data_IF_285214940799
#
_entry.id   IF_285214940799
#
_cell.length_a   1.000
_cell.length_b   1.000
_cell.length_c   1.000
_cell.angle_alpha   90.00
_cell.angle_beta   90.00
_cell.angle_gamma   90.00
#
_symmetry.space_group_name_H-M   'P 1'
#
loop_
_entity.id
_entity.type
_entity.pdbx_description
1 polymer ?
#
# COMPACT_ATOMS: atom_id res chain seq x y z
N UNK A 1 -19.91 6.23 16.47
CA UNK A 1 -19.47 5.18 17.10
C UNK A 1 -17.87 4.56 17.07
N UNK A 2 -17.22 5.41 17.63
CA UNK A 2 -15.20 5.28 17.82
C UNK A 2 -15.41 3.70 18.64
N UNK A 3 -15.56 3.07 17.53
CA UNK A 3 -14.34 1.61 17.73
C UNK A 3 -13.32 2.18 17.91
N UNK A 4 -12.38 2.11 19.08
CA UNK A 4 -10.79 2.02 19.43
C UNK A 4 -10.76 0.97 18.47
N UNK A 5 -9.38 1.62 18.13
CA UNK A 5 -8.59 0.83 16.69
C UNK A 5 -7.96 -0.42 17.73
N UNK A 6 -8.63 -1.85 17.25
CA UNK A 6 -8.47 -3.39 17.90
C UNK A 6 -6.88 -3.75 17.23
N UNK A 7 -5.84 -2.98 18.12
CA UNK A 7 -4.93 -3.26 17.91
C UNK A 7 -4.35 -3.58 19.46
N UNK A 8 -4.97 -4.65 20.55
CA UNK A 8 -4.17 -4.90 21.58
C UNK A 8 -3.55 -5.85 20.63
N UNK A 9 -1.88 -5.87 20.42
CA UNK A 9 -1.24 -6.63 20.03
C UNK A 9 -2.01 -8.17 19.87
N UNK A 10 -1.88 -8.71 18.37
CA UNK A 10 -2.61 -10.21 18.46
C UNK A 10 -2.35 -11.13 19.30
N UNK A 11 -3.15 -11.60 20.04
CA UNK A 11 -2.83 -12.82 21.14
C UNK A 11 -1.17 -13.42 21.06
N UNK A 12 -0.82 -14.07 19.94
CA UNK A 12 0.11 -14.95 19.20
C UNK A 12 1.29 -13.45 19.02
N UNK A 13 1.50 -12.50 18.79
CA UNK A 13 2.41 -11.21 19.40
C UNK A 13 2.69 -10.75 20.70
N UNK A 14 1.50 -10.42 21.41
CA UNK A 14 1.67 -10.39 22.84
C UNK A 14 2.15 -11.96 23.43
N UNK A 15 2.06 -13.01 23.61
CA UNK A 15 2.51 -14.07 23.64
C UNK A 15 4.11 -14.23 23.38
N UNK A 16 4.38 -13.80 21.67
CA UNK A 16 5.83 -14.20 21.60
C UNK A 16 6.61 -12.91 21.89
N UNK A 17 6.20 -12.01 22.16
CA UNK A 17 6.51 -10.80 23.08
C UNK A 17 7.02 -11.04 25.02
N UNK A 18 6.24 -11.91 24.92
CA UNK A 18 5.95 -12.08 26.73
C UNK A 18 5.39 -10.67 27.13
N UNK A 19 4.18 -10.22 26.93
CA UNK A 19 3.04 -9.19 27.49
C UNK A 19 1.58 -10.01 27.69
N UNK A 20 1.52 -11.43 27.37
CA UNK A 20 0.54 -11.52 27.86
C UNK A 20 0.37 -12.22 29.62
N UNK A 21 1.17 -12.08 30.34
CA UNK A 21 1.20 -12.03 31.70
C UNK A 21 1.18 -10.50 32.08
N UNK A 22 0.09 -10.51 33.06
CA UNK A 22 -0.14 -9.13 33.85
C UNK A 22 0.98 -9.17 34.53
N UNK A 23 1.75 -7.46 34.50
CA UNK A 23 3.24 -7.41 35.03
C UNK A 23 2.25 -6.51 35.74
N UNK A 24 1.47 -5.85 35.78
CA UNK A 24 1.03 -4.78 36.26
C UNK A 24 0.46 -5.36 38.05
N UNK A 25 -0.14 -6.24 37.90
CA UNK A 25 -0.54 -7.70 39.11
C UNK A 25 0.72 -7.77 40.11
N UNK A 26 1.89 -8.16 39.33
CA UNK A 26 3.03 -9.35 39.96
C UNK A 26 4.07 -8.19 40.48
N UNK A 27 4.26 -6.80 39.67
CA UNK A 27 5.90 -5.79 40.30
C UNK A 27 5.39 -5.80 41.59
N UNK A 28 4.12 -5.20 42.19
CA UNK A 28 4.09 -4.30 43.19
C UNK A 28 4.35 -5.71 44.67
N UNK A 29 3.71 -7.23 44.23
CA UNK A 29 3.35 -7.98 45.05
C UNK A 29 5.18 -8.74 45.06
N UNK A 30 5.81 -9.10 44.30
CA UNK A 30 7.22 -9.46 44.48
C UNK A 30 7.94 -8.79 43.38
N UNK A 31 8.01 -7.52 43.24
CA UNK A 31 8.94 -6.67 42.68
C UNK A 31 9.40 -6.03 43.15
N UNK A 32 10.12 -4.60 42.64
CA UNK A 32 10.84 -3.19 43.26
C UNK A 32 9.88 -2.51 44.03
N UNK A 33 8.83 -2.76 44.31
CA UNK A 33 7.87 -1.95 44.78
C UNK A 33 7.32 -2.58 45.79
N UNK A 34 7.90 -4.13 46.42
CA UNK A 34 7.31 -4.48 47.80
C UNK A 34 7.53 -4.51 48.83
N UNK A 35 6.76 -4.13 49.43
CA UNK A 35 7.28 -3.25 51.30
C UNK A 35 8.51 -4.18 51.79
N UNK A 36 9.02 -5.49 51.29
CA UNK A 36 10.36 -6.33 51.53
C UNK A 36 11.62 -5.74 50.83
N UNK A 37 11.12 -4.87 49.77
CA UNK A 37 12.23 -4.08 48.90
C UNK A 37 12.17 -2.58 49.52
N UNK A 38 11.33 -2.17 49.93
CA UNK A 38 11.46 -1.15 50.74
C UNK A 38 12.16 -0.49 52.09
N UNK A 39 12.02 -2.31 52.79
CA UNK A 39 12.52 -2.20 53.99
C UNK A 39 14.24 -2.27 54.03
N UNK A 40 14.71 -2.79 52.41
CA UNK A 40 15.99 -3.08 52.69
C UNK A 40 16.65 -1.68 52.48
N UNK A 41 16.29 -0.83 52.11
CA UNK A 41 16.59 0.61 51.53
C UNK A 41 17.38 0.25 50.09
N UNK A 42 17.26 -0.25 49.31
CA UNK A 42 18.02 -0.86 47.70
C UNK A 42 17.83 0.20 47.00
N UNK A 43 18.53 0.74 45.91
CA UNK A 43 18.05 2.04 44.94
C UNK A 43 17.18 0.95 44.08
N UNK A 44 16.16 2.11 43.52
CA UNK A 44 15.49 1.56 41.99
C UNK A 44 16.23 1.05 40.81
N UNK A 45 15.61 0.04 40.91
CA UNK A 45 15.95 -0.70 39.38
C UNK A 45 15.16 -0.02 37.94
N UNK A 46 14.23 0.77 38.46
CA UNK A 46 13.25 1.58 37.35
C UNK A 46 14.16 1.69 36.19
N UNK A 47 15.08 3.25 36.71
CA UNK A 47 15.95 3.25 35.56
C UNK A 47 17.12 2.72 34.62
N UNK A 48 17.53 1.33 35.17
CA UNK A 48 18.11 0.50 34.23
C UNK A 48 17.06 -0.52 33.47
N UNK A 49 15.94 -0.35 33.88
CA UNK A 49 14.82 -0.92 33.09
C UNK A 49 14.21 -0.37 31.96
N UNK A 50 14.25 0.85 32.48
CA UNK A 50 13.57 1.60 31.28
C UNK A 50 14.84 1.96 29.96
N UNK A 51 15.58 1.86 30.70
CA UNK A 51 16.86 2.25 29.53
C UNK A 51 17.06 0.85 28.83
N UNK A 52 17.01 -0.64 29.09
CA UNK A 52 16.97 -1.81 28.56
C UNK A 52 16.02 -2.33 27.73
N UNK A 53 14.63 -1.39 28.17
CA UNK A 53 13.31 -1.69 27.09
C UNK A 53 13.42 -0.60 26.03
N UNK A 54 14.04 0.07 26.49
CA UNK A 54 14.20 1.65 25.14
C UNK A 54 15.07 1.36 24.22
N UNK A 55 16.50 0.06 24.06
CA UNK A 55 17.33 -0.48 23.39
C UNK A 55 17.01 -0.78 22.03
N UNK A 56 15.75 -2.23 22.08
CA UNK A 56 15.09 -2.34 20.43
C UNK A 56 14.06 -1.73 19.81
N UNK A 57 13.35 -0.50 20.60
CA UNK A 57 13.18 0.77 19.99
C UNK A 57 14.65 1.43 19.78
N UNK A 58 15.42 2.34 19.71
CA UNK A 58 16.45 2.51 19.46
C UNK A 58 17.14 1.80 18.40
N UNK A 59 17.22 0.72 18.32
CA UNK A 59 17.71 -0.13 17.36
C UNK A 59 17.15 0.05 16.06
N UNK A 60 15.73 -0.10 16.36
CA UNK A 60 14.57 -0.16 15.20
C UNK A 60 14.37 1.38 14.45
N UNK A 61 14.67 2.32 15.18
CA UNK A 61 14.65 3.54 14.61
C UNK A 61 15.50 3.63 14.00
N UNK A 62 16.81 3.39 14.33
CA UNK A 62 18.17 3.63 13.43
C UNK A 62 18.33 2.69 12.45
N UNK A 63 17.76 1.80 12.36
CA UNK A 63 17.03 0.92 11.07
C UNK A 63 16.40 1.75 9.99
N UNK A 64 15.64 2.40 10.79
CA UNK A 64 14.31 3.34 9.46
C UNK A 64 14.87 4.50 8.89
N UNK A 65 16.29 5.09 9.75
CA UNK A 65 16.85 6.47 9.77
C UNK A 65 18.00 5.79 8.47
N UNK A 66 18.62 4.42 8.66
CA UNK A 66 19.29 3.81 7.50
C UNK A 66 18.64 4.01 6.01
N UNK A 67 17.25 3.88 6.36
CA UNK A 67 16.47 3.11 5.16
C UNK A 67 16.20 4.45 4.40
N UNK A 68 15.95 5.40 5.16
CA UNK A 68 15.28 7.18 4.45
C UNK A 68 16.92 7.72 3.87
N UNK A 69 17.93 7.56 4.55
CA UNK A 69 19.32 8.13 4.02
C UNK A 69 19.95 7.47 2.98
N UNK A 70 19.20 5.84 3.18
CA UNK A 70 19.50 4.83 1.55
C UNK A 70 18.71 5.32 0.16
N UNK A 71 17.50 5.94 0.64
CA UNK A 71 16.51 6.09 -0.46
C UNK A 71 17.39 7.68 -1.11
N UNK A 72 17.60 8.54 -0.22
CA UNK A 72 18.59 9.64 -0.90
C UNK A 72 19.35 9.46 -1.94
N UNK A 73 20.54 8.43 -1.89
CA UNK A 73 21.47 7.97 -2.55
C UNK A 73 21.51 7.28 -3.82
N UNK A 74 20.13 6.23 -4.10
CA UNK A 74 19.61 5.83 -4.66
C UNK A 74 18.54 6.44 -5.73
N UNK A 75 19.27 7.19 -6.90
CA UNK A 75 18.89 7.79 -8.21
C UNK A 75 17.84 6.27 -8.68
N UNK A 76 16.97 6.79 -9.11
CA UNK A 76 15.86 5.62 -10.14
C UNK A 76 15.94 4.81 -10.34
N UNK A 77 14.95 3.80 -9.05
CA UNK A 77 15.55 2.37 -9.19
C UNK A 77 14.52 1.40 -10.25
N UNK A 78 14.58 0.09 -10.66
CA UNK A 78 14.15 -0.27 -11.92
C UNK A 78 13.18 -0.83 -11.48
N UNK A 79 12.11 -1.23 -12.18
CA UNK A 79 10.45 -1.62 -11.69
C UNK A 79 10.84 -2.56 -9.98
N UNK A 80 11.37 -3.70 -10.97
CA UNK A 80 11.66 -4.85 -9.59
C UNK A 80 12.55 -4.55 -8.60
N UNK A 81 13.19 -3.28 -8.34
CA UNK A 81 13.79 -2.99 -7.10
C UNK A 81 12.82 -2.01 -6.33
N UNK A 82 11.73 -1.21 -7.26
CA UNK A 82 10.50 -0.55 -6.61
C UNK A 82 9.92 -1.85 -5.46
N UNK A 83 9.35 -3.00 -6.23
CA UNK A 83 8.40 -3.65 -5.53
C UNK A 83 9.58 -4.62 -4.10
N UNK A 84 10.11 -4.58 -4.79
CA UNK A 84 11.69 -4.75 -3.32
C UNK A 84 11.76 -3.90 -1.92
N UNK A 85 11.75 -2.72 -2.29
CA UNK A 85 11.71 -1.42 -1.77
C UNK A 85 10.31 -0.95 -0.83
N UNK A 86 8.96 -1.53 -1.58
CA UNK A 86 7.70 -1.60 -1.31
C UNK A 86 7.78 -2.96 -0.13
N UNK A 87 8.53 -4.37 -0.36
CA UNK A 87 8.22 -4.44 1.18
C UNK A 87 9.23 -3.95 2.13
N UNK A 88 10.41 -3.84 1.71
CA UNK A 88 11.17 -3.37 2.95
C UNK A 88 10.55 -2.23 3.74
N UNK A 89 10.19 -1.16 3.00
CA UNK A 89 9.27 -0.49 4.11
C UNK A 89 8.29 -0.80 4.72
N UNK A 90 7.83 -1.55 4.50
CA UNK A 90 6.44 -2.68 4.91
C UNK A 90 6.73 -3.38 6.09
N UNK A 91 8.08 -3.85 6.06
CA UNK A 91 8.64 -4.52 7.05
C UNK A 91 9.10 -3.62 8.23
N UNK A 92 9.71 -2.59 7.91
CA UNK A 92 10.10 -1.13 8.59
C UNK A 92 9.28 -0.79 9.45
N UNK A 93 8.14 -0.50 8.76
CA UNK A 93 7.07 0.42 9.25
C UNK A 93 6.25 -0.83 10.34
N UNK A 94 6.29 -2.12 10.24
CA UNK A 94 5.50 -3.01 10.64
C UNK A 94 6.36 -3.11 11.59
N UNK A 95 7.70 -3.21 12.31
CA UNK A 95 9.12 -3.52 13.05
C UNK A 95 8.65 -2.12 13.88
N UNK A 96 8.28 -0.86 13.17
CA UNK A 96 8.44 0.35 14.01
C UNK A 96 7.23 0.39 14.94
N UNK A 97 5.83 0.18 14.20
CA UNK A 97 4.75 0.22 15.02
C UNK A 97 4.86 -0.84 16.03
N UNK A 98 4.85 -2.26 15.87
CA UNK A 98 5.41 -3.16 16.94
C UNK A 98 5.77 -2.77 17.73
N UNK A 99 7.45 -2.14 17.92
CA UNK A 99 8.08 -2.27 18.63
C UNK A 99 7.64 -0.72 19.44
N UNK A 100 6.86 0.31 19.27
CA UNK A 100 6.88 1.33 19.58
C UNK A 100 5.29 0.82 20.53
N UNK A 101 4.66 -0.01 19.99
CA UNK A 101 3.73 -0.45 21.39
C UNK A 101 3.90 -1.23 22.43
N UNK A 102 5.37 -2.28 22.08
CA UNK A 102 6.00 -2.89 23.25
C UNK A 102 6.61 -2.16 23.99
N UNK A 103 7.48 -0.97 23.41
CA UNK A 103 7.63 0.38 24.31
C UNK A 103 6.59 0.85 25.22
N UNK A 104 5.54 1.25 24.78
CA UNK A 104 4.43 1.51 25.32
C UNK A 104 3.79 0.95 26.60
N UNK A 105 3.29 0.12 26.20
CA UNK A 105 3.18 -1.21 27.31
C UNK A 105 4.19 -1.41 28.08
N UNK A 106 5.46 -1.63 27.93
CA UNK A 106 6.52 -2.15 29.08
C UNK A 106 6.90 -0.76 30.06
N UNK A 107 6.61 0.23 29.36
CA UNK A 107 6.72 2.02 30.23
C UNK A 107 5.88 2.10 31.12
N UNK A 108 4.61 1.72 30.16
CA UNK A 108 3.46 1.96 31.49
C UNK A 108 2.96 1.00 32.52
N UNK A 109 3.78 -0.24 32.55
CA UNK A 109 3.77 -0.91 33.40
C UNK A 109 4.46 -0.88 34.62
N UNK A 110 5.30 0.14 34.42
CA UNK A 110 6.73 0.42 35.59
C UNK A 110 6.44 1.97 35.59
N UNK A 111 5.27 2.97 34.85
CA UNK A 111 5.53 4.50 35.41
C UNK A 111 4.14 4.50 35.77
N UNK A 112 3.07 3.87 36.32
CA UNK A 112 2.11 3.68 36.75
C UNK A 112 1.79 5.10 38.18
N UNK A 113 2.89 5.62 38.60
CA UNK A 113 2.80 6.95 40.01
C UNK A 113 3.10 7.51 39.61
N UNK A 114 4.03 7.93 38.37
CA UNK A 114 4.23 9.24 37.50
C UNK A 114 2.97 10.28 36.55
N UNK A 115 2.47 10.74 37.23
CA UNK A 115 1.30 11.66 36.45
C UNK A 115 2.04 12.34 35.19
N UNK A 116 3.48 12.53 34.94
CA UNK A 116 3.95 12.78 33.75
C UNK A 116 4.82 11.54 33.02
N UNK A 117 4.34 10.83 33.19
CA UNK A 117 4.49 9.73 32.53
C UNK A 117 4.56 9.56 30.86
N UNK A 118 3.20 9.79 30.91
CA UNK A 118 2.81 9.44 29.05
C UNK A 118 3.48 10.99 28.76
N UNK A 119 3.71 11.93 29.03
CA UNK A 119 3.97 13.31 28.21
C UNK A 119 5.36 12.99 28.11
N UNK A 120 6.15 12.68 29.05
CA UNK A 120 7.82 12.69 29.03
C UNK A 120 7.81 11.43 27.84
N UNK A 121 6.67 10.18 28.15
CA UNK A 121 7.07 9.04 26.85
C UNK A 121 6.83 9.99 25.56
N UNK A 122 5.44 10.68 25.06
CA UNK A 122 5.35 11.30 24.26
C UNK A 122 6.68 12.33 23.39
N UNK A 123 6.92 12.88 24.09
CA UNK A 123 7.99 13.81 23.88
C UNK A 123 8.99 13.09 23.89
N UNK A 124 9.19 12.36 24.21
CA UNK A 124 10.39 11.31 23.86
C UNK A 124 10.69 9.92 22.33
N UNK A 125 9.33 10.52 21.72
CA UNK A 125 9.18 9.73 20.59
C UNK A 125 8.93 10.53 19.26
N UNK A 126 9.33 12.32 19.77
CA UNK A 126 8.75 12.81 18.30
C UNK A 126 9.40 12.28 17.13
N UNK A 127 11.12 12.12 17.41
CA UNK A 127 11.89 12.28 16.31
C UNK A 127 11.16 10.95 15.34
N UNK A 128 10.94 10.01 16.84
CA UNK A 128 10.38 8.61 16.17
C UNK A 128 9.16 8.82 14.94
N UNK A 129 8.53 9.44 15.75
CA UNK A 129 6.81 9.76 15.14
C UNK A 129 7.64 10.29 13.70
N UNK A 130 8.29 11.26 13.38
CA UNK A 130 8.49 12.20 12.70
C UNK A 130 9.23 11.16 11.47
N UNK A 131 9.88 10.48 11.99
CA UNK A 131 11.01 9.53 10.81
C UNK A 131 9.88 8.06 10.55
N UNK A 132 8.67 7.49 11.60
CA UNK A 132 8.27 6.59 10.78
C UNK A 132 6.95 7.47 9.73
N UNK A 133 6.54 8.47 9.78
CA UNK A 133 5.94 9.33 8.64
C UNK A 133 6.52 9.52 8.04
N UNK A 134 7.59 10.07 7.76
CA UNK A 134 8.84 10.48 6.63
C UNK A 134 8.85 8.93 5.89
N UNK A 135 8.85 7.90 6.62
CA UNK A 135 9.02 6.63 6.31
C UNK A 135 7.82 6.03 5.37
N UNK A 136 6.64 6.44 5.53
CA UNK A 136 5.10 6.09 5.25
C UNK A 136 5.04 7.04 4.00
N UNK A 137 5.73 8.22 3.68
CA UNK A 137 5.57 8.74 2.71
C UNK A 137 5.87 8.24 1.84
N UNK A 138 7.27 7.63 1.82
CA UNK A 138 8.21 7.19 1.45
C UNK A 138 7.35 5.88 0.70
N UNK A 139 6.90 4.69 1.31
CA UNK A 139 6.27 4.03 0.98
C UNK A 139 5.07 4.21 0.01
N UNK A 140 4.50 4.76 0.00
CA UNK A 140 3.32 5.84 -0.69
C UNK A 140 3.63 6.02 -1.91
N UNK A 141 4.84 6.96 -2.26
CA UNK A 141 5.77 7.18 -3.49
C UNK A 141 6.25 5.85 -4.23
N UNK A 142 6.49 4.79 -3.62
CA UNK A 142 7.19 4.08 -4.15
C UNK A 142 5.98 2.75 -4.61
N UNK A 143 4.70 2.71 -4.14
CA UNK A 143 3.51 2.15 -4.47
C UNK A 143 2.81 3.07 -5.57
N UNK A 144 2.99 3.82 -5.48
CA UNK A 144 2.30 5.04 -6.99
C UNK A 144 2.89 4.94 -7.51
N UNK A 145 4.61 5.08 -7.83
CA UNK A 145 5.64 4.28 -9.06
C UNK A 145 4.95 3.59 -9.58
N UNK A 146 5.03 2.35 -8.92
CA UNK A 146 4.51 1.12 -9.44
C UNK A 146 3.91 0.57 -9.99
N UNK A 147 2.34 1.33 -9.71
CA UNK A 147 1.37 0.97 -9.98
C UNK A 147 1.17 1.96 -11.17
N UNK A 148 1.70 3.32 -11.58
CA UNK A 148 1.28 3.71 -12.48
C UNK A 148 2.21 3.12 -13.76
N UNK A 149 3.51 2.42 -13.32
CA UNK A 149 4.79 1.73 -14.23
C UNK A 149 3.81 0.76 -14.99
N UNK A 150 3.08 -0.24 -14.09
CA UNK A 150 1.84 -1.36 -14.67
C UNK A 150 0.82 -0.96 -15.30
N UNK A 151 0.12 0.33 -15.07
CA UNK A 151 -1.37 0.79 -15.91
C UNK A 151 -0.73 0.28 -17.47
N UNK A 152 0.10 0.32 -17.64
CA UNK A 152 0.72 0.41 -19.45
C UNK A 152 0.45 -1.48 -19.86
N UNK A 153 0.04 -2.10 -19.18
CA UNK A 153 -0.27 -3.31 -19.56
C UNK A 153 -1.52 -3.74 -19.65
N UNK A 154 -1.67 -4.56 -21.04
CA UNK A 154 -3.42 -5.48 -20.93
C UNK A 154 -3.71 -6.06 -20.33
N UNK A 155 -4.28 -6.43 -19.52
CA UNK A 155 -4.75 -7.15 -18.37
C UNK A 155 -4.68 -6.63 -17.52
N UNK A 156 -3.81 -5.89 -16.93
CA UNK A 156 -3.02 -4.80 -15.68
C UNK A 156 -4.38 -4.50 -14.71
N UNK A 157 -5.73 -4.31 -15.20
CA UNK A 157 -6.78 -3.67 -14.41
C UNK A 157 -6.82 -4.30 -13.45
N UNK A 158 -7.11 -6.10 -13.36
CA UNK A 158 -7.20 -6.83 -12.17
C UNK A 158 -6.28 -7.00 -11.76
N UNK A 159 -5.32 -7.35 -11.91
CA UNK A 159 -4.16 -7.31 -11.21
C UNK A 159 -3.56 -5.86 -10.41
N UNK A 160 -3.96 -4.81 -10.83
CA UNK A 160 -3.57 -3.58 -10.13
C UNK A 160 -4.94 -2.66 -9.09
N UNK A 161 -5.86 -3.89 -9.01
CA UNK A 161 -6.83 -3.61 -8.01
C UNK A 161 -6.83 -4.27 -6.98
N UNK A 162 -6.28 -6.12 -7.57
CA UNK A 162 -5.88 -6.77 -6.02
C UNK A 162 -4.69 -6.32 -5.41
N UNK A 163 -4.26 -5.69 -6.28
CA UNK A 163 -2.83 -5.25 -5.37
C UNK A 163 -2.69 -3.84 -4.52
N UNK A 164 -3.77 -3.06 -5.19
CA UNK A 164 -4.49 -2.07 -4.28
C UNK A 164 -5.29 -2.63 -2.91
N UNK A 165 -5.95 -3.38 -3.17
CA UNK A 165 -6.86 -4.24 -2.08
C UNK A 165 -5.59 -4.27 -0.78
N UNK A 166 -4.65 -5.07 -1.67
CA UNK A 166 -3.55 -5.63 -0.62
C UNK A 166 -3.11 -4.73 0.41
N UNK A 167 -2.33 -3.90 -0.07
CA UNK A 167 -1.88 -2.37 0.08
C UNK A 167 -2.94 -1.65 0.87
N UNK A 168 -3.81 -1.90 0.90
CA UNK A 168 -4.85 -0.62 1.34
C UNK A 168 -5.02 -1.75 3.04
N UNK A 169 -5.07 -2.79 2.90
CA UNK A 169 -5.42 -3.63 4.03
C UNK A 169 -4.01 -3.45 4.68
N UNK A 170 -3.04 -3.77 4.48
CA UNK A 170 -1.63 -3.27 5.34
C UNK A 170 -1.57 -1.82 5.38
N UNK A 171 -2.06 -0.66 4.98
CA UNK A 171 -1.77 0.60 5.18
C UNK A 171 -3.35 0.65 6.24
N UNK A 172 -4.45 0.63 6.27
CA UNK A 172 -5.27 0.92 7.60
C UNK A 172 -4.71 0.02 8.81
N UNK A 173 -3.90 -1.00 8.94
CA UNK A 173 -3.14 -1.40 9.93
C UNK A 173 -2.18 -0.68 10.84
N UNK A 174 -1.11 -0.06 9.93
CA UNK A 174 -0.10 0.91 10.28
C UNK A 174 -0.51 2.15 10.62
N UNK A 175 -1.37 2.37 9.56
CA UNK A 175 -1.53 4.24 9.75
C UNK A 175 -2.89 4.75 10.82
N UNK A 176 -2.92 3.88 11.76
CA UNK A 176 -3.79 4.20 12.93
C UNK A 176 -2.81 4.18 14.34
N UNK A 177 -1.59 4.10 13.82
CA UNK A 177 -0.35 4.09 15.13
C UNK A 177 0.80 5.44 14.48
N UNK A 178 0.20 6.35 13.33
CA UNK A 178 1.16 7.17 12.46
C UNK A 178 0.03 8.16 12.90
N UNK A 179 0.80 9.77 13.50
CA UNK A 179 0.15 10.89 13.12
C UNK A 179 0.11 11.30 12.12
N UNK A 180 -1.56 11.32 11.73
CA UNK A 180 -1.95 11.93 10.42
C UNK A 180 -1.61 10.88 9.19
N UNK A 181 -1.20 9.55 9.53
CA UNK A 181 -0.87 8.52 8.85
C UNK A 181 -2.62 8.32 7.88
N UNK A 182 -3.57 8.04 8.91
CA UNK A 182 -4.95 7.97 8.13
C UNK A 182 -5.75 9.09 6.95
N UNK A 183 -5.02 10.24 7.24
CA UNK A 183 -5.32 11.57 6.48
C UNK A 183 -4.78 11.09 5.03
N UNK A 184 -3.55 10.97 5.42
CA UNK A 184 -2.19 10.72 4.03
C UNK A 184 -2.63 9.51 3.16
N UNK A 185 -3.05 8.49 3.86
CA UNK A 185 -3.53 7.31 3.28
C UNK A 185 -4.66 7.38 2.44
N UNK A 186 -5.66 8.18 3.10
CA UNK A 186 -7.00 8.10 2.52
C UNK A 186 -6.63 9.03 0.84
N UNK A 187 -6.27 10.05 1.08
CA UNK A 187 -5.69 10.56 -0.16
C UNK A 187 -5.02 10.22 -1.12
N UNK A 188 -3.70 9.41 -0.64
CA UNK A 188 -2.80 8.57 -1.59
C UNK A 188 -3.47 7.02 -2.32
N UNK A 189 -4.62 6.71 -1.59
CA UNK A 189 -5.43 5.43 -2.18
C UNK A 189 -6.19 6.45 -2.96
N UNK A 190 -7.03 6.93 -2.41
CA UNK A 190 -8.46 7.64 -3.46
C UNK A 190 -7.49 8.68 -4.97
N UNK A 191 -6.26 9.04 -4.64
CA UNK A 191 -5.46 9.24 -6.11
C UNK A 191 -5.23 8.37 -6.96
N UNK A 192 -4.65 6.94 -6.20
CA UNK A 192 -4.22 5.75 -7.39
C UNK A 192 -5.05 4.76 -7.86
N UNK A 193 -6.73 5.38 -7.12
CA UNK A 193 -7.70 4.69 -7.58
C UNK A 193 -8.26 5.28 -8.75
N UNK A 194 -8.49 6.83 -8.32
CA UNK A 194 -8.93 7.40 -9.66
C UNK A 194 -7.96 7.34 -11.20
N UNK A 195 -6.88 7.58 -10.70
CA UNK A 195 -5.91 6.48 -11.40
C UNK A 195 -5.75 6.08 -12.44
N UNK A 196 -6.17 4.71 -11.90
CA UNK A 196 -6.45 3.23 -12.15
C UNK A 196 -8.04 3.03 -12.63
N UNK A 197 -9.22 4.18 -12.92
CA UNK A 197 -10.60 4.56 -13.39
C UNK A 197 -10.26 5.06 -14.34
N UNK A 198 -10.00 6.20 -14.54
CA UNK A 198 -9.49 7.09 -15.56
C UNK A 198 -8.67 6.18 -16.74
N UNK A 199 -7.38 5.14 -16.04
CA UNK A 199 -6.78 4.74 -17.47
C UNK A 199 -7.59 3.44 -17.96
N UNK A 200 -8.64 2.73 -17.27
CA UNK A 200 -9.80 1.86 -17.58
C UNK A 200 -10.28 2.48 -18.64
N UNK A 201 -11.12 3.59 -18.27
CA UNK A 201 -12.01 4.11 -18.92
C UNK A 201 -11.14 5.15 -20.33
N UNK A 202 -10.02 5.38 -20.73
CA UNK A 202 -9.32 5.44 -21.41
C UNK A 202 -9.09 4.31 -22.69
N UNK A 203 -8.61 3.18 -22.01
CA UNK A 203 -8.74 1.91 -22.77
C UNK A 203 -10.07 1.66 -23.23
N UNK A 204 -11.41 1.76 -22.93
CA UNK A 204 -12.69 1.55 -23.14
C UNK A 204 -12.99 2.02 -24.27
N UNK A 205 -12.52 3.34 -24.04
CA UNK A 205 -12.84 4.83 -25.09
C UNK A 205 -11.93 4.20 -26.42
N UNK A 206 -10.33 3.96 -26.56
CA UNK A 206 -9.60 3.22 -27.48
C UNK A 206 -10.41 2.25 -27.89
N UNK A 207 -10.97 1.23 -27.66
CA UNK A 207 -11.59 -0.20 -27.45
C UNK A 207 -12.89 0.17 -28.59
N UNK A 208 -13.64 1.10 -28.20
CA UNK A 208 -14.75 1.60 -29.18
C UNK A 208 -14.71 2.15 -30.52
N UNK A 209 -13.73 2.85 -30.24
CA UNK A 209 -13.36 3.68 -31.40
C UNK A 209 -12.55 2.79 -32.50
N UNK A 210 -12.10 1.90 -32.32
CA UNK A 210 -11.05 0.70 -33.12
C UNK A 210 -12.16 0.09 -33.69
N UNK A 211 -13.59 -0.43 -32.93
CA UNK A 211 -14.94 -1.47 -32.69
C UNK A 211 -15.99 -0.80 -34.12
N UNK A 212 -15.78 0.72 -33.95
CA UNK A 212 -16.85 1.75 -35.21
C UNK A 212 -15.62 1.65 -36.29
N UNK A 213 -14.53 1.96 -36.29
CA UNK A 213 -13.43 2.31 -37.22
C UNK A 213 -13.99 0.74 -37.97
N UNK A 214 -13.68 -0.55 -37.16
CA UNK A 214 -13.49 -1.31 -38.21
C UNK A 214 -14.97 -1.99 -38.42
N UNK A 215 -16.19 -1.63 -37.66
CA UNK A 215 -17.33 -1.74 -38.98
C UNK A 215 -17.43 -0.79 -39.74
N UNK A 216 -17.17 0.55 -39.68
CA UNK A 216 -17.43 1.61 -41.00
C UNK A 216 -16.74 0.78 -42.29
N UNK A 217 -15.28 0.05 -41.93
CA UNK A 217 -14.42 -0.66 -43.03
C UNK A 217 -15.30 -1.52 -43.40
N UNK A 218 -15.79 -2.67 -42.68
CA UNK A 218 -16.40 -3.38 -43.42
C UNK A 218 -17.88 -3.34 -43.99
N UNK A 219 -18.30 -2.68 -43.77
CA UNK A 219 -19.50 -1.75 -44.69
C UNK A 219 -18.70 -1.58 -45.75
N UNK A 220 -17.75 -0.52 -45.93
CA UNK A 220 -17.41 0.12 -47.34
C UNK A 220 -16.89 -0.98 -47.57
N UNK A 221 -16.54 -1.74 -47.64
CA UNK A 221 -15.70 -3.34 -48.28
C UNK A 221 -16.75 -3.74 -48.70
N UNK A 222 -18.09 -4.20 -47.93
CA UNK A 222 -18.97 -5.01 -48.47
C UNK A 222 -19.80 -4.00 -49.65
N UNK A 223 -19.92 -2.86 -49.58
CA UNK A 223 -20.41 -2.19 -50.75
C UNK A 223 -19.45 -2.09 -51.87
N UNK A 224 -18.68 -2.24 -52.24
CA UNK A 224 -17.40 -1.77 -52.98
C UNK A 224 -17.80 -3.52 -53.34
N UNK A 225 -17.78 -4.28 -52.88
CA UNK A 225 -17.93 -5.78 -53.80
C UNK A 225 -19.31 -5.63 -54.28
N UNK A 226 -20.37 -5.59 -53.38
CA UNK A 226 -21.92 -5.36 -54.58
C UNK A 226 -21.58 -4.50 -55.59
N UNK A 227 -21.30 -3.69 -55.64
CA UNK A 227 -20.76 -2.81 -57.12
C UNK A 227 -20.00 -3.54 -57.96
N UNK A 228 -19.00 -4.31 -57.44
CA UNK A 228 -18.15 -4.82 -58.76
C UNK A 228 -19.37 -6.08 -59.14
N UNK A 229 -19.96 -6.58 -58.25
CA UNK A 229 -20.52 -8.39 -58.97
C UNK A 229 -21.51 -7.71 -59.72
N UNK A 230 -22.24 -5.96 -59.66
CA UNK A 230 -23.26 -5.78 -60.66
C UNK A 230 -22.83 -5.55 -61.85
N UNK A 231 -21.55 -4.60 -62.40
CA UNK A 231 -21.23 -4.21 -63.27
C UNK A 231 -20.73 -5.80 -64.15
N UNK A 232 -20.31 -7.01 -63.83
CA UNK A 232 -19.97 -7.67 -64.49
C UNK A 232 -21.30 -8.35 -65.33
N UNK A 233 -22.94 -8.21 -64.91
CA UNK A 233 -23.45 -9.38 -65.29
C UNK A 233 -24.23 -8.20 -66.31
N UNK A 234 -23.87 -7.22 -66.58
CA UNK A 234 -24.02 -5.82 -67.26
C UNK A 234 -23.55 -6.30 -69.20
N UNK A 235 -22.45 -6.88 -69.00
CA UNK A 235 -21.60 -7.22 -70.16
C UNK A 235 -22.13 -8.52 -71.18
N UNK A 236 -22.64 -9.47 -70.19
CA UNK A 236 -22.90 -11.21 -70.91
C UNK A 236 -24.63 -10.32 -71.15
N UNK A 237 -24.87 -9.63 -70.89
CA UNK A 237 -26.36 -9.14 -71.54
C UNK A 237 -26.38 -8.72 -73.39
N UNK A 238 -25.48 -7.80 -73.16
CA UNK A 238 -24.98 -7.01 -74.27
C UNK A 238 -24.27 -7.40 -75.36
N UNK A 239 -23.59 -9.00 -74.90
CA UNK A 239 -22.90 -9.66 -75.44
C UNK A 239 -23.70 -10.82 -76.24
N UNK A 240 -24.98 -10.97 -75.66
CA UNK A 240 -25.66 -11.90 -76.29
C UNK A 240 -27.06 -11.30 -76.99
N UNK A 241 -27.24 -10.11 -77.18
CA UNK A 241 -27.83 -9.44 -77.83
C UNK A 241 -27.58 -9.24 -79.18
N UNK A 242 -26.12 -8.81 -79.47
CA UNK A 242 -25.47 -8.49 -80.38
C UNK A 242 -24.97 -9.75 -81.24
N UNK A 243 -25.48 -11.10 -80.97
CA UNK A 243 -24.94 -12.10 -81.69
C UNK A 243 -26.53 -12.88 -82.39
N UNK A 244 -27.53 -12.31 -81.66
CA UNK A 244 -28.71 -12.52 -82.55
C UNK A 244 -29.61 -11.79 -83.93
N UNK A 245 -28.85 -10.49 -83.66
CA UNK A 245 -28.83 -9.63 -85.26
C UNK A 245 -28.13 -9.93 -86.63
N UNK A 246 -27.46 -11.10 -86.50
CA UNK A 246 -26.31 -11.25 -87.70
C UNK A 246 -26.60 -12.70 -88.17
N UNK A 247 -27.76 -13.43 -87.81
CA UNK A 247 -28.28 -15.05 -88.54
C UNK A 247 -29.21 -14.95 -89.48
N UNK A 248 -29.75 -13.50 -89.56
CA UNK A 248 -31.11 -13.61 -90.92
C UNK A 248 -30.76 -12.80 -92.02
N UNK A 249 -29.58 -13.22 -92.71
CA UNK A 249 -29.25 -12.02 -94.23
C UNK A 249 -28.25 -13.37 -94.92
#
# INVERSE_FOLDING_TARGET
MTHSPSWDLSPEVMQLLGLTRDRRSSLPIQGAWSEGFDNMKLPSFRPAYLFLVRVPLDVIHECLRLRLEQRILGKDPSLLSIKQLIRECMEVLKAGVLLKQYYRHMVAAVMWDDIHAEEKFEMGLEQFDADMKEMLEVYFSYLQTWMCSLQNLPEASRALRNALEEHWTFTKEICAHILGGEAEAGKRFCTMASSLLNSIADFLEIGIDECIHNYDSTMVESVSMEHSSSEEEGEEEHTLRHNRSTELR
#
